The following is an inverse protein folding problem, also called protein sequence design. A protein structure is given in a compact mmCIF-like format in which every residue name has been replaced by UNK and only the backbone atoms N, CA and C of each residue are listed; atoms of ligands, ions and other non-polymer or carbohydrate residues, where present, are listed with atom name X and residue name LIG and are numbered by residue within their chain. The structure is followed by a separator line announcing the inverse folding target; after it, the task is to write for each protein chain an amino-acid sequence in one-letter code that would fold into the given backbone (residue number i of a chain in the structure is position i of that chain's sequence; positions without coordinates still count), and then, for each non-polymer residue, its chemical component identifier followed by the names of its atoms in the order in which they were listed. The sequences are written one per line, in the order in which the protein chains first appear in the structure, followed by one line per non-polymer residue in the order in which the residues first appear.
data_IF_736733131533
#
_entry.id   IF_736733131533
#
_cell.length_a   1.000
_cell.length_b   1.000
_cell.length_c   1.000
_cell.angle_alpha   90.00
_cell.angle_beta   90.00
_cell.angle_gamma   90.00
#
_symmetry.space_group_name_H-M   'P 1'
#
loop_
_entity.id
_entity.type
_entity.pdbx_description
1 polymer ?
#
# COMPACT_ATOMS: atom_id res chain seq x y z
N UNK A 1 13.72 -6.60 -23.74
CA UNK A 1 14.71 -6.87 -22.59
C UNK A 1 15.80 -7.22 -23.07
N UNK A 2 16.79 -6.65 -22.64
CA UNK A 2 18.12 -6.80 -23.11
C UNK A 2 19.18 -7.09 -22.44
N UNK A 3 18.93 -7.72 -21.53
CA UNK A 3 19.91 -8.11 -20.01
C UNK A 3 19.01 -9.04 -19.41
N UNK A 4 19.35 -10.03 -18.71
CA UNK A 4 19.14 -10.63 -17.96
C UNK A 4 19.64 -11.44 -16.18
N UNK A 5 18.76 -11.53 -15.72
CA UNK A 5 19.13 -11.87 -14.12
C UNK A 5 18.57 -13.23 -13.42
N UNK A 6 19.44 -13.61 -13.11
CA UNK A 6 19.52 -15.01 -12.36
C UNK A 6 19.66 -15.00 -11.18
N UNK A 7 17.47 -15.40 -10.23
CA UNK A 7 17.60 -14.93 -8.66
C UNK A 7 17.39 -16.71 -8.53
N UNK A 8 18.10 -16.98 -7.34
CA UNK A 8 17.27 -17.98 -6.23
C UNK A 8 15.65 -17.11 -5.38
N UNK A 9 14.94 -18.12 -5.36
CA UNK A 9 13.86 -17.62 -4.62
C UNK A 9 13.82 -19.24 -3.61
N UNK A 10 13.09 -18.65 -2.30
CA UNK A 10 11.94 -19.69 -1.67
C UNK A 10 11.14 -19.94 -2.94
N UNK A 11 11.13 -21.45 -3.00
CA UNK A 11 10.09 -22.03 -3.61
C UNK A 11 8.43 -21.94 -3.30
N UNK A 12 7.91 -21.55 -2.35
CA UNK A 12 6.66 -20.79 -1.88
C UNK A 12 6.55 -19.53 -2.21
N UNK A 13 7.25 -18.98 -2.69
CA UNK A 13 7.01 -17.40 -2.58
C UNK A 13 7.38 -17.21 -4.34
N UNK A 14 8.44 -17.92 -4.79
CA UNK A 14 7.43 -18.32 -6.46
C UNK A 14 6.89 -18.64 -6.89
N UNK A 15 6.10 -19.71 -6.24
CA UNK A 15 5.17 -19.98 -6.56
C UNK A 15 3.50 -19.35 -6.82
N UNK A 16 3.73 -18.40 -5.55
CA UNK A 16 2.54 -17.56 -5.21
C UNK A 16 2.69 -15.98 -6.09
N UNK A 17 4.16 -15.66 -6.93
CA UNK A 17 4.45 -14.91 -7.32
C UNK A 17 3.70 -14.93 -8.68
N UNK A 18 4.58 -16.43 -9.65
CA UNK A 18 3.48 -16.98 -10.77
C UNK A 18 2.30 -16.84 -10.59
N UNK A 19 1.62 -17.18 -9.56
CA UNK A 19 -0.08 -17.28 -9.61
C UNK A 19 -0.53 -16.06 -9.56
N UNK A 20 0.30 -15.29 -9.01
CA UNK A 20 -0.63 -13.72 -9.33
C UNK A 20 0.12 -12.82 -10.25
N UNK A 21 0.81 -13.56 -11.15
CA UNK A 21 1.23 -12.83 -12.46
C UNK A 21 0.26 -13.27 -13.22
N UNK A 22 -0.25 -14.65 -13.52
CA UNK A 22 -0.87 -15.47 -14.12
C UNK A 22 -2.74 -15.09 -13.91
N UNK A 23 -2.69 -14.65 -12.71
CA UNK A 23 -4.45 -13.88 -12.42
C UNK A 23 -4.40 -12.55 -13.29
N UNK A 24 -3.14 -12.05 -13.35
CA UNK A 24 -3.92 -10.49 -13.55
C UNK A 24 -2.87 -10.21 -15.15
N UNK A 25 -3.12 -11.46 -15.98
CA UNK A 25 -2.53 -11.56 -17.24
C UNK A 25 -1.13 -10.87 -18.15
N UNK A 26 0.15 -10.84 -16.87
CA UNK A 26 1.24 -10.35 -17.28
C UNK A 26 2.30 -11.38 -16.62
N UNK A 27 3.42 -11.94 -17.76
CA UNK A 27 4.47 -12.72 -17.10
C UNK A 27 5.53 -12.42 -15.84
N UNK A 28 5.81 -13.13 -15.16
CA UNK A 28 6.81 -13.13 -14.16
C UNK A 28 7.66 -12.15 -14.33
N UNK A 29 8.55 -12.09 -15.69
CA UNK A 29 9.66 -11.11 -16.04
C UNK A 29 8.55 -9.61 -15.92
N UNK A 30 7.53 -9.52 -16.73
CA UNK A 30 7.06 -8.04 -16.74
C UNK A 30 7.26 -7.47 -15.33
N UNK A 31 6.49 -8.90 -14.48
CA UNK A 31 6.25 -8.07 -13.15
C UNK A 31 7.02 -7.65 -12.47
N UNK A 32 8.31 -8.71 -12.75
CA UNK A 32 9.54 -8.20 -11.46
C UNK A 32 10.55 -6.80 -12.61
N UNK A 33 10.48 -6.55 -14.08
CA UNK A 33 11.13 -5.04 -14.33
C UNK A 33 10.16 -4.29 -13.82
N UNK A 34 8.77 -4.32 -13.69
CA UNK A 34 7.64 -3.27 -13.51
C UNK A 34 8.27 -2.96 -12.34
N UNK A 35 8.15 -3.68 -11.25
CA UNK A 35 8.62 -3.68 -9.98
C UNK A 35 9.87 -2.93 -9.74
N UNK A 36 11.05 -3.48 -10.31
CA UNK A 36 12.30 -3.22 -10.38
C UNK A 36 12.25 -1.55 -10.50
N UNK A 37 11.50 -1.14 -11.61
CA UNK A 37 11.49 0.34 -12.14
C UNK A 37 10.80 1.31 -11.31
N UNK A 38 9.63 0.86 -10.43
CA UNK A 38 8.92 1.20 -9.51
C UNK A 38 9.96 1.95 -8.25
N UNK A 39 10.70 0.54 -7.87
CA UNK A 39 11.97 1.01 -6.70
C UNK A 39 13.32 1.96 -7.12
N UNK A 40 13.39 1.79 -8.43
CA UNK A 40 14.82 2.65 -9.12
C UNK A 40 13.99 3.84 -9.60
N UNK A 41 12.67 4.18 -10.20
CA UNK A 41 12.68 5.79 -10.66
C UNK A 41 12.77 6.51 -9.64
N UNK A 42 12.48 6.43 -8.15
CA UNK A 42 11.95 7.26 -7.13
C UNK A 42 13.16 7.14 -6.36
N UNK A 43 13.39 8.85 -5.67
CA UNK A 43 14.74 8.78 -4.49
C UNK A 43 14.74 8.09 -3.13
N UNK A 44 14.50 7.03 -3.33
CA UNK A 44 13.91 6.52 -1.83
C UNK A 44 15.56 6.12 -1.66
N UNK A 45 16.09 5.91 -0.53
CA UNK A 45 17.15 5.83 0.63
C UNK A 45 17.02 4.17 0.66
N UNK A 46 16.03 3.37 1.44
CA UNK A 46 15.13 2.52 2.05
C UNK A 46 14.09 2.50 1.25
N UNK A 47 13.82 1.19 1.45
CA UNK A 47 12.53 0.14 1.22
C UNK A 47 11.62 0.69 2.35
N UNK A 48 11.47 1.19 3.32
CA UNK A 48 10.55 1.66 3.77
C UNK A 48 9.67 3.09 3.53
N UNK A 49 11.10 3.58 2.62
CA UNK A 49 10.52 5.14 2.01
C UNK A 49 9.33 4.64 0.96
N UNK A 50 9.20 3.71 0.53
CA UNK A 50 8.75 2.99 -0.98
C UNK A 50 7.15 3.44 -0.35
N UNK A 51 6.21 4.63 -1.33
CA UNK A 51 4.67 4.70 -1.35
C UNK A 51 4.01 3.47 -1.06
N UNK A 52 3.35 3.27 0.34
CA UNK A 52 2.56 2.23 0.61
C UNK A 52 1.67 2.71 -0.12
N UNK A 53 0.34 1.72 -1.41
CA UNK A 53 -0.28 2.33 -1.98
C UNK A 53 -1.54 3.07 -1.31
N UNK A 54 -1.93 4.17 -1.77
CA UNK A 54 -2.88 5.36 -0.92
C UNK A 54 -4.04 4.18 -0.34
N UNK A 55 -4.63 3.21 -0.47
CA UNK A 55 -5.93 1.89 -0.14
C UNK A 55 -5.25 1.95 0.91
N UNK A 56 -4.17 1.48 1.29
CA UNK A 56 -3.43 0.83 2.35
C UNK A 56 -3.39 1.85 3.48
N UNK A 57 -3.39 2.74 3.59
CA UNK A 57 -3.56 4.06 4.33
C UNK A 57 -5.19 3.99 4.87
N UNK A 58 -6.20 4.21 3.63
CA UNK A 58 -7.04 3.81 3.76
C UNK A 58 -8.07 2.98 4.43
N UNK A 59 -7.46 1.91 4.21
CA UNK A 59 -7.54 0.47 5.17
C UNK A 59 -7.61 1.04 6.73
N UNK A 60 -6.18 1.31 6.93
CA UNK A 60 -5.74 1.58 8.19
C UNK A 60 -6.50 2.67 8.86
N UNK A 61 -6.52 3.31 8.59
CA UNK A 61 -7.57 4.30 8.80
C UNK A 61 -8.97 4.24 9.65
N UNK A 62 -9.63 2.86 9.11
CA UNK A 62 -10.62 2.76 9.90
C UNK A 62 -12.35 3.09 8.64
N UNK A 63 -13.45 2.35 8.50
CA UNK A 63 -14.37 2.68 8.52
C UNK A 63 -14.65 4.38 8.58
N UNK A 64 -14.96 5.36 7.62
CA UNK A 64 -15.19 6.79 7.91
C UNK A 64 -16.81 6.69 8.28
N UNK A 65 -16.74 7.05 9.90
CA UNK A 65 -17.90 7.66 10.06
C UNK A 65 -18.73 8.72 9.78
N UNK A 66 -19.97 8.73 8.59
CA UNK A 66 -20.39 10.40 8.49
C UNK A 66 -21.68 10.30 9.81
N UNK A 67 -21.16 11.50 10.35
CA UNK A 67 -21.97 11.88 11.23
C UNK A 67 -22.80 12.97 10.39
N UNK A 68 -23.63 12.46 10.27
CA UNK A 68 -25.07 13.65 9.57
C UNK A 68 -26.60 14.18 10.57
N UNK A 69 -25.95 14.09 11.82
CA UNK A 69 -26.44 14.76 12.52
C UNK A 69 -25.86 16.16 12.98
N UNK A 70 -26.61 17.29 12.82
CA UNK A 70 -26.50 18.46 13.41
C UNK A 70 -25.70 18.43 14.76
N UNK A 71 -24.36 18.20 15.33
CA UNK A 71 -24.32 18.38 16.60
C UNK A 71 -24.60 19.52 17.38
N UNK A 72 -25.12 19.44 18.28
CA UNK A 72 -25.64 20.65 19.52
C UNK A 72 -23.92 21.25 19.85
N UNK A 73 -24.34 22.82 20.54
CA UNK A 73 -23.26 23.53 20.53
C UNK A 73 -22.74 23.02 22.15
N UNK A 74 -23.78 21.95 22.89
CA UNK A 74 -23.55 21.13 24.36
C UNK A 74 -22.03 20.27 24.03
N UNK A 75 -22.35 19.72 23.01
CA UNK A 75 -21.69 18.65 22.68
C UNK A 75 -20.19 18.86 21.73
N UNK A 76 -20.03 20.53 21.41
CA UNK A 76 -19.53 20.44 20.68
C UNK A 76 -18.20 20.75 21.76
N UNK A 77 -18.68 21.48 22.44
CA UNK A 77 -18.20 21.35 23.95
C UNK A 77 -17.21 21.14 24.59
N UNK A 78 -18.14 19.61 24.62
CA UNK A 78 -17.97 18.26 25.84
C UNK A 78 -16.58 18.35 25.06
N UNK A 79 -16.40 17.56 23.63
CA UNK A 79 -15.73 17.07 22.69
C UNK A 79 -14.26 17.76 23.29
N UNK A 80 -14.56 19.23 22.97
CA UNK A 80 -13.12 19.90 22.86
C UNK A 80 -12.65 19.91 24.25
N UNK A 81 -13.19 19.88 25.58
CA UNK A 81 -12.56 19.82 26.75
C UNK A 81 -12.21 18.79 27.25
N UNK A 82 -13.05 17.24 26.79
CA UNK A 82 -12.05 16.11 26.80
C UNK A 82 -10.51 15.71 26.02
N UNK A 83 -10.99 16.15 24.44
CA UNK A 83 -9.57 16.29 23.93
C UNK A 83 -8.09 16.84 24.33
N UNK A 84 -8.28 17.81 25.56
CA UNK A 84 -7.82 18.46 26.45
C UNK A 84 -7.24 18.04 27.32
N UNK A 85 -7.97 16.98 28.02
CA UNK A 85 -6.91 16.29 29.19
C UNK A 85 -5.83 15.32 28.57
#
# INVERSE_FOLDING_TARGET
MDAKVTLSFNQEVIEKAKLFAEQNNISLSRLTEFLLRQITTGDYKSLNELPIADWVHAVAEGKAEYHTKPRSRKDLKSDFMSSKK
#
